data_IF_116852843935
#
_entry.id   IF_116852843935
#
_cell.length_a   1.000
_cell.length_b   1.000
_cell.length_c   1.000
_cell.angle_alpha   90.00
_cell.angle_beta   90.00
_cell.angle_gamma   90.00
#
_symmetry.space_group_name_H-M   'P 1'
#
loop_
_entity.id
_entity.type
_entity.pdbx_description
1 polymer ?
#
# COMPACT_ATOMS: atom_id res chain seq x y z
N UNK A 1 14.52 -7.75 5.35
CA UNK A 1 13.29 -7.03 5.23
C UNK A 1 13.56 -5.29 5.99
N UNK A 2 14.50 -4.41 4.77
CA UNK A 2 14.03 -3.23 5.44
C UNK A 2 12.86 -2.67 5.52
N UNK A 3 12.48 -2.77 6.76
CA UNK A 3 10.91 -1.46 6.82
C UNK A 3 11.58 -0.10 6.76
N UNK A 4 12.60 -0.13 5.62
CA UNK A 4 12.61 1.30 5.28
C UNK A 4 12.15 2.58 4.82
N UNK A 5 11.57 3.06 6.26
CA UNK A 5 10.66 4.17 6.40
C UNK A 5 9.52 3.95 6.89
N UNK A 6 8.57 2.57 6.83
CA UNK A 6 7.53 1.73 7.21
C UNK A 6 7.77 2.04 8.69
N UNK A 7 8.63 1.58 9.10
CA UNK A 7 8.36 1.02 10.73
C UNK A 7 9.98 2.05 11.29
N UNK A 8 9.97 1.84 12.75
CA UNK A 8 11.47 2.74 13.03
C UNK A 8 11.75 1.75 14.88
N UNK A 9 12.98 1.37 14.96
CA UNK A 9 13.21 0.95 16.33
C UNK A 9 12.96 2.15 17.21
N UNK A 10 12.20 1.43 18.34
CA UNK A 10 11.54 2.12 19.38
C UNK A 10 12.04 1.81 20.60
N UNK A 11 12.17 1.91 22.10
CA UNK A 11 12.67 1.08 23.09
C UNK A 11 11.01 0.55 23.46
N UNK A 12 11.54 -0.55 23.77
CA UNK A 12 10.51 -1.25 24.34
C UNK A 12 9.62 -0.59 25.48
N UNK A 13 10.24 0.37 26.73
CA UNK A 13 9.70 0.85 27.14
C UNK A 13 8.54 1.90 27.25
N UNK A 14 9.22 2.57 25.86
CA UNK A 14 7.87 3.41 25.20
C UNK A 14 7.03 2.99 24.49
N UNK A 15 6.71 1.68 24.42
CA UNK A 15 5.98 1.68 23.86
C UNK A 15 4.52 0.92 24.86
N UNK A 16 3.23 1.09 24.29
CA UNK A 16 2.21 0.79 24.61
C UNK A 16 1.54 -0.87 24.45
N UNK A 17 2.05 -1.15 23.54
CA UNK A 17 1.41 -2.29 23.15
C UNK A 17 2.58 -3.25 22.19
N UNK A 18 2.82 -4.16 22.21
CA UNK A 18 3.91 -5.05 21.31
C UNK A 18 2.71 -6.26 20.76
N UNK A 19 2.54 -6.09 19.47
CA UNK A 19 1.79 -7.01 18.73
C UNK A 19 2.64 -8.22 18.16
N UNK A 20 2.20 -9.50 18.42
CA UNK A 20 3.00 -10.85 17.70
C UNK A 20 3.33 -10.27 16.44
N UNK A 21 4.42 -11.05 15.59
CA UNK A 21 4.77 -10.79 14.22
C UNK A 21 4.73 -12.22 13.90
N UNK A 22 3.88 -12.57 12.63
CA UNK A 22 3.68 -13.83 11.86
C UNK A 22 4.28 -13.88 10.23
N UNK A 23 4.61 -14.77 9.96
CA UNK A 23 5.03 -14.65 8.80
C UNK A 23 3.59 -15.78 8.23
N UNK A 24 2.95 -15.26 6.59
CA UNK A 24 2.60 -16.04 6.02
C UNK A 24 3.03 -16.54 4.36
N UNK A 25 3.48 -17.14 3.67
CA UNK A 25 3.93 -17.80 2.75
C UNK A 25 2.97 -18.15 1.75
N UNK A 26 3.20 -17.29 0.45
CA UNK A 26 2.07 -17.09 -0.44
C UNK A 26 2.94 -17.49 -1.72
N UNK A 27 2.78 -18.76 -2.22
CA UNK A 27 3.47 -19.43 -3.82
C UNK A 27 4.94 -18.87 -3.50
N UNK A 28 5.56 -17.67 -4.00
CA UNK A 28 6.67 -16.97 -4.04
C UNK A 28 6.99 -16.32 -3.25
N UNK A 29 6.10 -15.55 -2.36
CA UNK A 29 6.30 -14.97 -1.17
C UNK A 29 6.16 -14.92 0.18
N UNK A 30 7.05 -14.86 1.21
CA UNK A 30 7.09 -14.42 2.60
C UNK A 30 6.23 -12.80 3.02
N UNK A 31 5.24 -13.00 3.95
CA UNK A 31 4.67 -11.92 3.93
C UNK A 31 4.68 -11.61 5.40
N UNK A 32 5.32 -10.52 5.77
CA UNK A 32 5.31 -10.28 7.61
C UNK A 32 3.47 -9.81 7.80
N UNK A 33 2.81 -10.14 8.61
CA UNK A 33 1.63 -10.08 9.22
C UNK A 33 1.93 -9.63 10.92
N UNK A 34 1.07 -8.77 11.22
CA UNK A 34 1.61 -8.18 12.44
C UNK A 34 0.31 -8.27 13.11
N UNK A 35 0.24 -9.39 14.07
CA UNK A 35 -1.55 -9.58 14.82
C UNK A 35 -1.59 -8.42 15.54
N UNK A 36 -2.58 -7.48 14.95
CA UNK A 36 -3.02 -6.34 15.64
C UNK A 36 -4.30 -6.79 16.19
N UNK A 37 -4.73 -7.67 16.24
CA UNK A 37 -6.55 -7.81 17.07
C UNK A 37 -6.94 -7.45 18.04
N UNK A 38 -5.67 -7.08 19.18
CA UNK A 38 -5.75 -6.63 20.30
C UNK A 38 -6.02 -4.97 20.45
N UNK A 39 -5.01 -4.68 19.62
CA UNK A 39 -4.95 -3.49 19.15
C UNK A 39 -6.60 -2.74 18.69
N UNK A 40 -6.90 -3.53 17.47
CA UNK A 40 -8.24 -3.04 16.50
C UNK A 40 -9.62 -3.47 17.58
N UNK A 41 -9.75 -3.93 18.48
CA UNK A 41 -10.83 -4.17 19.62
C UNK A 41 -10.73 -3.19 20.16
N UNK A 42 -9.28 -2.08 20.58
CA UNK A 42 -9.80 -0.71 21.35
C UNK A 42 -10.22 0.51 20.30
N UNK A 43 -9.97 0.18 19.05
CA UNK A 43 -10.06 1.01 18.46
C UNK A 43 -11.48 1.47 17.58
N UNK A 44 -12.40 2.37 17.49
CA UNK A 44 -13.30 2.79 17.56
C UNK A 44 -13.79 3.43 15.45
N UNK A 45 -14.01 2.82 14.93
CA UNK A 45 -13.95 2.61 13.68
C UNK A 45 -15.23 3.65 13.18
N UNK A 46 -15.06 4.88 12.83
CA UNK A 46 -16.19 5.54 11.87
C UNK A 46 -16.98 4.64 10.87
N UNK A 47 -18.02 4.45 10.83
CA UNK A 47 -18.91 3.74 9.38
C UNK A 47 -18.39 4.59 8.21
N UNK A 48 -17.99 4.23 7.32
CA UNK A 48 -18.10 4.83 6.02
C UNK A 48 -18.40 3.73 4.49
N UNK A 49 -19.05 4.68 3.07
CA UNK A 49 -19.02 3.66 2.23
C UNK A 49 -18.19 3.99 1.78
N UNK A 50 -17.82 2.72 0.95
CA UNK A 50 -16.74 2.49 -0.62
C UNK A 50 -17.83 3.05 -1.62
N UNK A 51 -17.17 4.05 -2.99
CA UNK A 51 -17.66 4.17 -4.01
C UNK A 51 -17.03 2.61 -4.70
N UNK A 52 -17.67 2.23 -5.75
CA UNK A 52 -17.73 1.09 -6.54
C UNK A 52 -18.19 0.70 -7.85
N UNK A 53 -18.98 -1.07 -8.36
CA UNK A 53 -19.49 -1.27 -9.34
C UNK A 53 -20.75 -0.30 -9.34
N UNK A 54 -21.46 -0.15 -8.12
CA UNK A 54 -22.70 0.56 -7.95
C UNK A 54 -23.10 1.89 -8.51
N UNK A 55 -21.84 2.87 -8.56
CA UNK A 55 -21.58 3.99 -8.91
C UNK A 55 -21.24 3.72 -10.88
N UNK A 56 -20.95 2.88 -11.58
CA UNK A 56 -20.44 2.42 -12.72
C UNK A 56 -22.08 2.48 -13.30
N UNK A 57 -22.72 2.25 -13.54
CA UNK A 57 -24.32 2.32 -14.28
C UNK A 57 -24.64 3.69 -14.09
N UNK A 58 -24.49 4.25 -13.19
CA UNK A 58 -24.64 5.95 -13.02
C UNK A 58 -24.40 6.74 -13.84
N UNK A 59 -22.94 6.26 -13.67
CA UNK A 59 -21.50 7.33 -13.89
C UNK A 59 -21.42 7.26 -15.78
N UNK A 60 -21.05 5.88 -16.18
CA UNK A 60 -20.75 5.19 -17.43
C UNK A 60 -21.77 5.84 -18.66
N UNK A 61 -21.29 6.44 -19.55
CA UNK A 61 -21.67 6.86 -20.71
C UNK A 61 -21.50 6.61 -21.72
N UNK A 62 -22.58 6.27 -23.10
CA UNK A 62 -22.04 4.94 -24.52
C UNK A 62 -21.20 6.04 -25.17
N UNK A 63 -19.93 5.49 -25.59
CA UNK A 63 -18.92 5.96 -26.41
C UNK A 63 -18.18 6.55 -24.84
N UNK A 64 -18.05 6.36 -23.98
CA UNK A 64 -16.87 7.13 -22.99
C UNK A 64 -15.90 6.07 -23.14
N UNK A 65 -14.74 6.92 -22.92
CA UNK A 65 -13.48 6.17 -22.76
C UNK A 65 -12.79 6.25 -21.27
N UNK A 66 -12.34 5.53 -21.22
CA UNK A 66 -11.84 4.94 -19.72
C UNK A 66 -10.42 4.37 -19.68
N UNK A 67 -10.09 4.93 -18.41
CA UNK A 67 -8.67 4.18 -17.75
C UNK A 67 -8.97 3.91 -16.07
N UNK A 68 -8.11 3.12 -15.95
CA UNK A 68 -7.69 2.69 -14.21
C UNK A 68 -6.76 2.78 -14.19
N UNK A 69 -6.19 3.61 -12.53
CA UNK A 69 -5.12 3.36 -11.52
C UNK A 69 -5.05 2.36 -10.45
N UNK A 70 -4.20 1.90 -10.79
CA UNK A 70 -3.53 0.89 -9.32
C UNK A 70 -2.85 1.35 -8.58
N UNK A 71 -2.94 1.48 -7.64
CA UNK A 71 -1.69 2.26 -6.33
C UNK A 71 -1.29 1.02 -5.89
N UNK A 72 0.37 1.19 -6.04
CA UNK A 72 1.28 0.21 -5.43
C UNK A 72 1.39 0.48 -3.39
N UNK A 73 0.70 -0.58 -3.35
CA UNK A 73 1.45 -0.71 -1.59
C UNK A 73 0.64 0.30 -0.72
N UNK A 74 -0.63 0.47 -1.60
CA UNK A 74 -1.50 1.67 -0.99
C UNK A 74 -1.23 2.35 0.57
N UNK A 75 -1.35 1.80 1.53
CA UNK A 75 -1.66 1.95 2.65
C UNK A 75 -0.37 2.56 3.66
N UNK A 76 1.00 1.94 2.97
CA UNK A 76 2.24 2.03 3.33
C UNK A 76 2.73 3.43 2.97
N UNK A 77 1.88 3.65 1.95
CA UNK A 77 2.00 5.74 2.30
C UNK A 77 1.36 6.67 2.93
N UNK A 78 0.82 5.94 3.81
CA UNK A 78 0.27 7.22 4.75
C UNK A 78 0.93 6.74 5.94
N UNK A 79 1.61 8.24 6.46
CA UNK A 79 2.12 8.33 7.87
C UNK A 79 1.45 8.46 8.57
N UNK A 80 1.53 7.48 10.03
CA UNK A 80 0.57 7.41 11.09
C UNK A 80 1.43 8.68 12.08
N UNK A 81 0.69 9.27 12.87
CA UNK A 81 0.69 10.53 13.71
C UNK A 81 1.72 9.85 14.83
N UNK A 82 2.85 10.59 15.44
CA UNK A 82 4.03 9.59 16.34
C UNK A 82 2.93 9.44 17.44
N UNK A 83 2.05 10.36 17.96
CA UNK A 83 1.49 9.14 19.28
C UNK A 83 0.80 8.41 18.98
N UNK A 84 0.60 7.78 18.38
CA UNK A 84 0.26 6.15 17.67
C UNK A 84 0.85 5.21 17.56
N UNK A 85 2.36 5.53 17.35
CA UNK A 85 3.61 4.77 17.01
C UNK A 85 3.45 3.68 18.24
N UNK A 86 2.87 3.91 19.39
CA UNK A 86 3.35 3.62 20.62
C UNK A 86 2.57 2.43 20.53
N UNK A 87 0.93 2.24 20.00
CA UNK A 87 0.26 1.02 19.94
C UNK A 87 0.68 0.27 18.52
N UNK A 88 1.62 0.56 18.05
CA UNK A 88 1.40 0.03 16.86
C UNK A 88 2.87 -0.53 16.63
N UNK A 89 3.82 -1.37 18.14
CA UNK A 89 4.95 -2.12 18.15
C UNK A 89 4.71 -3.46 18.03
N UNK A 90 6.05 -3.86 17.59
CA UNK A 90 6.24 -5.15 17.53
C UNK A 90 7.74 -6.23 17.78
N UNK A 91 8.15 -6.98 17.65
CA UNK A 91 9.15 -7.79 17.97
C UNK A 91 9.90 -8.40 16.73
N UNK A 92 11.08 -7.99 16.59
CA UNK A 92 11.89 -8.74 15.50
C UNK A 92 12.92 -9.06 16.30
N UNK A 93 13.62 -10.08 15.95
CA UNK A 93 15.19 -10.64 16.33
C UNK A 93 15.52 -9.78 17.51
N UNK A 94 15.34 -10.02 18.96
CA UNK A 94 15.08 -9.36 20.02
C UNK A 94 15.02 -7.75 20.44
N UNK A 95 14.57 -7.33 19.41
CA UNK A 95 14.62 -5.77 18.99
C UNK A 95 13.16 -5.31 19.12
N UNK A 96 12.59 -4.27 19.42
CA UNK A 96 11.30 -3.53 19.43
C UNK A 96 11.20 -2.41 18.25
N UNK A 97 10.27 -2.93 17.08
CA UNK A 97 9.83 -1.77 16.28
C UNK A 97 8.38 -0.85 16.47
N UNK A 98 8.12 -0.55 15.85
CA UNK A 98 6.73 0.19 15.38
C UNK A 98 6.47 0.95 14.28
N UNK A 99 5.38 0.75 13.70
CA UNK A 99 4.69 1.14 12.45
C UNK A 99 4.46 2.89 12.45
N UNK A 100 5.20 3.23 11.40
CA UNK A 100 5.03 4.79 11.06
C UNK A 100 4.02 4.97 10.15
N UNK A 101 4.14 3.80 9.42
CA UNK A 101 3.12 3.88 7.89
C UNK A 101 2.11 3.29 8.49
N UNK A 102 0.54 3.53 7.55
CA UNK A 102 -0.46 2.94 8.29
C UNK A 102 -0.30 1.07 7.78
N UNK A 103 -0.15 0.07 8.56
CA UNK A 103 0.02 -1.55 8.60
C UNK A 103 -0.61 -2.65 7.46
N UNK A 104 -0.54 -3.29 8.06
CA UNK A 104 -1.75 -3.88 6.96
C UNK A 104 -2.45 -5.09 8.21
N UNK A 105 -3.49 -4.88 8.11
CA UNK A 105 -3.76 -5.33 9.69
C UNK A 105 -4.84 -4.64 10.21
N UNK A 106 -4.49 -3.39 10.31
CA UNK A 106 -5.52 -2.19 10.97
C UNK A 106 -6.67 -2.05 10.34
N UNK A 107 -7.28 -2.38 11.79
CA UNK A 107 -8.80 -1.66 11.08
C UNK A 107 -9.11 -0.20 10.58
N UNK A 108 -8.26 0.41 11.15
CA UNK A 108 -8.92 1.82 10.80
C UNK A 108 -7.92 2.48 9.28
N UNK A 109 -6.94 1.51 8.61
CA UNK A 109 -6.67 1.91 7.37
C UNK A 109 -7.07 1.75 6.14
N UNK A 110 -8.45 1.25 6.09
CA UNK A 110 -8.87 1.32 5.04
C UNK A 110 -10.08 2.36 5.17
N UNK A 111 -10.58 3.01 5.88
CA UNK A 111 -10.73 4.33 6.31
C UNK A 111 -10.26 5.29 6.46
N UNK A 112 -8.78 5.40 6.83
CA UNK A 112 -8.10 6.61 6.41
C UNK A 112 -8.20 6.70 4.87
N UNK A 113 -7.55 5.91 4.39
CA UNK A 113 -6.80 5.52 3.22
C UNK A 113 -8.19 6.08 2.14
N UNK A 114 -9.21 5.65 2.00
CA UNK A 114 -10.40 5.87 1.78
C UNK A 114 -10.70 7.66 1.56
N UNK A 115 -10.52 7.66 2.88
CA UNK A 115 -10.93 9.90 3.28
C UNK A 115 -9.64 10.56 2.32
N UNK A 116 -8.42 9.63 1.78
CA UNK A 116 -7.92 10.46 1.75
C UNK A 116 -8.01 10.60 -0.15
N UNK A 117 -7.92 9.32 -0.55
CA UNK A 117 -8.24 9.53 -1.50
C UNK A 117 -9.77 9.88 -2.50
N UNK A 118 -11.10 10.24 -1.46
CA UNK A 118 -12.33 10.56 -1.77
C UNK A 118 -11.53 12.26 -1.70
N UNK A 119 -10.48 12.89 -0.97
CA UNK A 119 -10.44 14.33 -1.23
C UNK A 119 -9.54 14.62 -2.93
N UNK A 120 -9.11 13.37 -3.19
CA UNK A 120 -8.46 14.07 -4.43
C UNK A 120 -9.34 13.25 -5.47
N UNK A 121 -10.31 12.73 -5.56
CA UNK A 121 -11.45 12.20 -6.38
C UNK A 121 -12.29 13.56 -6.32
N UNK A 122 -12.66 14.04 -4.90
CA UNK A 122 -13.54 15.35 -4.97
C UNK A 122 -12.79 16.40 -6.07
N UNK A 123 -11.47 16.81 -5.83
CA UNK A 123 -10.77 17.88 -6.84
C UNK A 123 -10.90 17.41 -8.03
N UNK A 124 -11.03 15.99 -8.38
CA UNK A 124 -11.13 15.87 -10.15
C UNK A 124 -12.50 16.25 -10.30
N UNK A 125 -13.38 15.74 -9.34
CA UNK A 125 -15.11 16.01 -9.82
C UNK A 125 -15.46 17.39 -10.21
N UNK A 126 -14.88 18.66 -9.37
CA UNK A 126 -15.02 19.92 -9.81
C UNK A 126 -14.46 20.03 -10.58
N UNK A 127 -13.72 19.49 -11.36
CA UNK A 127 -12.93 20.16 -12.27
C UNK A 127 -13.80 19.32 -13.74
N UNK A 128 -14.77 18.69 -13.59
CA UNK A 128 -15.86 17.50 -14.54
C UNK A 128 -15.63 16.31 -14.87
N UNK A 129 -14.38 15.85 -14.06
CA UNK A 129 -13.61 14.26 -13.85
C UNK A 129 -14.37 13.56 -13.70
N UNK A 130 -15.41 12.16 -14.10
CA UNK A 130 -16.10 11.16 -13.46
C UNK A 130 -15.21 10.24 -12.93
N UNK A 131 -14.85 10.20 -11.93
CA UNK A 131 -13.82 8.97 -11.22
C UNK A 131 -15.31 8.40 -10.05
N UNK A 132 -14.46 6.94 -9.99
CA UNK A 132 -15.09 5.88 -8.85
C UNK A 132 -13.83 5.46 -8.31
N UNK A 133 -13.43 5.70 -7.01
CA UNK A 133 -12.57 5.61 -6.40
C UNK A 133 -12.25 4.26 -5.34
N UNK A 134 -12.12 3.19 -5.41
CA UNK A 134 -11.99 2.34 -4.68
C UNK A 134 -11.12 1.51 -3.94
N UNK A 135 -11.18 2.41 -2.79
CA UNK A 135 -9.39 1.61 -2.02
C UNK A 135 -8.11 1.92 -3.13
N UNK A 136 -7.35 1.07 -3.27
CA UNK A 136 -6.59 1.31 -4.54
C UNK A 136 -6.68 1.14 -5.83
N UNK A 137 -7.77 0.75 -6.42
CA UNK A 137 -8.43 0.83 -7.65
C UNK A 137 -9.38 2.37 -7.95
N UNK A 138 -8.50 2.81 -8.60
CA UNK A 138 -9.39 4.14 -8.88
C UNK A 138 -10.03 3.82 -10.34
N UNK A 139 -10.92 4.61 -10.40
CA UNK A 139 -11.45 4.18 -12.49
C UNK A 139 -12.02 5.41 -12.82
N UNK A 140 -11.71 5.45 -14.20
CA UNK A 140 -12.25 7.29 -14.25
C UNK A 140 -12.71 6.95 -15.92
N UNK A 141 -14.01 7.83 -16.32
CA UNK A 141 -14.20 8.03 -17.22
C UNK A 141 -14.97 9.07 -17.85
N UNK A 142 -14.36 9.30 -19.29
CA UNK A 142 -13.80 10.41 -19.94
C UNK A 142 -15.06 10.56 -21.28
N UNK A 143 -15.67 11.91 -21.70
CA UNK A 143 -16.33 11.57 -23.06
C UNK A 143 -15.56 11.47 -24.46
N UNK A 144 -14.18 11.68 -24.18
CA UNK A 144 -13.54 11.93 -25.34
C UNK A 144 -11.78 11.08 -25.19
N UNK A 145 -11.15 10.23 -26.45
CA UNK A 145 -10.13 9.97 -25.71
C UNK A 145 -8.62 10.74 -25.58
N UNK A 146 -9.17 12.20 -26.06
CA UNK A 146 -8.12 12.99 -26.07
C UNK A 146 -8.07 13.55 -24.49
N UNK A 147 -9.94 14.11 -23.89
CA UNK A 147 -9.59 14.40 -23.15
C UNK A 147 -9.47 13.31 -21.85
N UNK A 148 -9.58 12.17 -22.33
CA UNK A 148 -8.98 10.62 -21.40
C UNK A 148 -7.68 10.47 -21.04
N UNK A 149 -6.80 11.02 -22.14
CA UNK A 149 -5.65 10.90 -22.27
C UNK A 149 -4.86 12.37 -21.55
N UNK A 150 -5.53 13.48 -21.81
CA UNK A 150 -5.05 14.57 -20.73
C UNK A 150 -5.25 14.67 -19.03
N UNK A 151 -6.05 14.10 -18.95
CA UNK A 151 -7.39 13.51 -17.47
C UNK A 151 -6.25 12.70 -17.02
N UNK A 152 -5.71 12.02 -17.62
CA UNK A 152 -4.45 10.58 -16.88
C UNK A 152 -3.48 11.43 -16.83
N UNK A 153 -2.94 12.02 -17.38
CA UNK A 153 -1.44 12.95 -17.55
C UNK A 153 -1.63 13.79 -16.16
N UNK A 154 -2.95 14.52 -16.26
CA UNK A 154 -3.04 15.16 -14.89
C UNK A 154 -3.12 14.30 -13.39
N UNK A 155 -4.33 13.15 -13.58
CA UNK A 155 -4.05 12.43 -12.54
C UNK A 155 -2.91 11.75 -12.10
N UNK A 156 -1.90 11.63 -12.92
CA UNK A 156 -0.47 11.07 -12.47
C UNK A 156 0.37 11.92 -11.94
N UNK A 157 0.47 13.16 -12.37
CA UNK A 157 0.99 14.51 -11.64
C UNK A 157 0.08 14.51 -10.17
N UNK A 158 -0.99 14.57 -10.46
CA UNK A 158 -1.77 14.79 -8.80
C UNK A 158 -1.08 13.54 -8.07
N UNK A 159 -0.77 12.69 -8.21
CA UNK A 159 -0.87 11.12 -7.05
C UNK A 159 0.96 11.47 -6.70
N UNK A 160 1.78 11.62 -7.71
CA UNK A 160 3.10 12.05 -7.91
C UNK A 160 3.24 13.38 -6.78
N UNK A 161 2.29 14.05 -7.15
CA UNK A 161 2.92 15.43 -6.09
C UNK A 161 2.06 14.70 -4.63
N UNK A 162 0.73 14.04 -4.39
CA UNK A 162 0.79 13.12 -3.00
C UNK A 162 1.47 12.51 -2.62
N UNK A 163 2.36 12.24 -2.93
CA UNK A 163 3.58 11.33 -2.82
C UNK A 163 3.12 9.82 -2.64
N UNK A 164 1.93 9.16 -3.25
CA UNK A 164 1.17 8.10 -3.86
C UNK A 164 1.62 7.47 -4.85
N UNK A 165 2.70 6.08 -5.05
CA UNK A 165 2.77 5.75 -6.26
C UNK A 165 1.83 4.50 -6.98
N UNK A 166 2.03 4.81 -7.96
CA UNK A 166 1.09 3.90 -8.71
C UNK A 166 1.97 2.67 -9.33
N UNK A 167 1.17 2.13 -9.36
CA UNK A 167 1.49 0.19 -9.86
C UNK A 167 1.29 0.48 -11.52
N UNK A 168 2.19 1.07 -12.60
CA UNK A 168 2.82 1.19 -13.44
C UNK A 168 2.13 -0.58 -14.82
N UNK A 169 2.38 -1.43 -14.05
CA UNK A 169 2.20 -2.97 -14.78
C UNK A 169 0.85 -3.30 -14.66
N UNK A 170 0.08 -2.59 -13.30
CA UNK A 170 -1.26 -3.02 -13.02
C UNK A 170 -2.63 -1.84 -13.68
N UNK A 171 -1.80 -0.74 -13.59
CA UNK A 171 -2.68 0.59 -13.59
C UNK A 171 -2.94 0.22 -15.26
N UNK A 172 -4.09 0.85 -15.97
CA UNK A 172 -4.72 0.84 -17.40
C UNK A 172 -4.32 2.63 -17.84
N UNK A 173 -3.21 2.68 -18.19
CA UNK A 173 -3.21 4.62 -18.13
C UNK A 173 -3.59 4.81 -19.54
N UNK A 174 -3.63 4.12 -20.81
CA UNK A 174 -3.71 4.19 -22.49
C UNK A 174 -4.98 4.26 -22.11
N UNK A 175 -5.94 5.10 -22.71
CA UNK A 175 -6.85 5.46 -22.90
C UNK A 175 -8.20 4.18 -24.27
N UNK A 176 -8.78 3.36 -23.10
CA UNK A 176 -9.92 2.06 -24.43
C UNK A 176 -11.09 2.14 -23.38
N UNK A 177 -11.81 1.80 -24.33
CA UNK A 177 -13.38 1.57 -24.44
C UNK A 177 -13.61 0.37 -24.32
N UNK A 178 -12.73 -0.41 -23.92
CA UNK A 178 -13.25 -1.65 -23.05
C UNK A 178 -12.06 -2.02 -21.77
N UNK A 179 -12.56 -2.11 -20.91
CA UNK A 179 -11.86 -1.86 -19.57
C UNK A 179 -12.74 -3.04 -18.26
N UNK A 180 -11.57 -3.98 -18.11
CA UNK A 180 -11.90 -4.54 -16.45
C UNK A 180 -11.83 -3.69 -15.06
N UNK A 181 -12.92 -3.56 -14.56
CA UNK A 181 -12.63 -2.64 -13.43
C UNK A 181 -13.56 -3.81 -11.89
N UNK A 182 -12.77 -3.83 -10.61
CA UNK A 182 -13.41 -4.95 -9.82
C UNK A 182 -14.01 -6.17 -10.25
N UNK A 183 -13.28 -6.80 -11.37
CA UNK A 183 -14.38 -8.04 -11.80
C UNK A 183 -15.12 -7.89 -12.93
N UNK A 184 -15.54 -7.08 -13.15
CA UNK A 184 -16.78 -6.29 -14.67
C UNK A 184 -15.78 -6.26 -15.77
N UNK A 185 -16.59 -6.61 -16.74
CA UNK A 185 -15.81 -6.21 -17.94
C UNK A 185 -16.98 -5.11 -18.56
N UNK A 186 -16.25 -3.64 -19.05
CA UNK A 186 -16.88 -2.26 -19.25
C UNK A 186 -16.89 -2.40 -20.69
N UNK A 187 -17.77 -2.38 -21.81
CA UNK A 187 -17.38 -2.33 -22.98
C UNK A 187 -18.38 -0.98 -23.20
N UNK A 188 -18.09 0.24 -23.62
CA UNK A 188 -18.62 1.33 -23.61
C UNK A 188 -19.01 1.87 -25.26
N UNK A 189 -18.40 0.84 -25.97
CA UNK A 189 -19.37 1.39 -27.54
C UNK A 189 -20.80 0.40 -27.80
N UNK A 190 -20.55 -0.92 -27.26
CA UNK A 190 -22.11 -1.53 -27.19
C UNK A 190 -23.18 -1.15 -26.75
N UNK A 191 -23.01 0.38 -26.09
CA UNK A 191 -24.16 0.67 -25.05
C UNK A 191 -24.49 -0.08 -23.74
N UNK A 192 -24.34 -1.05 -23.80
CA UNK A 192 -24.28 -1.58 -22.46
C UNK A 192 -22.97 -1.72 -21.58
N UNK A 193 -23.00 -1.06 -20.40
CA UNK A 193 -22.63 -2.12 -19.39
C UNK A 193 -22.65 -3.33 -19.45
N UNK A 194 -22.06 -4.89 -19.91
CA UNK A 194 -22.54 -5.78 -19.45
C UNK A 194 -22.03 -6.14 -18.38
N UNK A 195 -22.92 -5.74 -17.45
CA UNK A 195 -23.33 -6.00 -15.99
C UNK A 195 -22.88 -7.82 -16.05
N UNK A 196 -22.67 -8.45 -15.61
CA UNK A 196 -22.27 -10.07 -15.62
C UNK A 196 -23.28 -9.95 -14.32
N UNK A 197 -24.25 -10.85 -15.35
CA UNK A 197 -25.07 -11.09 -14.62
C UNK A 197 -24.93 -12.92 -13.71
N UNK A 198 -23.92 -12.74 -12.84
CA UNK A 198 -23.06 -13.96 -12.69
C UNK A 198 -22.28 -13.08 -11.87
N UNK A 199 -22.35 -12.84 -10.15
CA UNK A 199 -21.34 -13.22 -8.99
C UNK A 199 -21.95 -11.92 -8.13
N UNK A 200 -22.76 -11.69 -7.94
CA UNK A 200 -23.25 -10.70 -6.60
C UNK A 200 -22.97 -11.22 -5.55
N UNK A 201 -22.70 -12.69 -5.49
CA UNK A 201 -22.40 -13.15 -4.10
C UNK A 201 -20.93 -13.39 -3.95
N UNK A 202 -19.84 -13.50 -4.91
CA UNK A 202 -18.66 -13.18 -4.98
C UNK A 202 -18.14 -11.98 -5.51
N UNK A 203 -18.50 -10.99 -5.82
CA UNK A 203 -17.85 -9.51 -5.68
C UNK A 203 -17.88 -8.91 -3.95
N UNK A 204 -18.69 -9.38 -3.16
CA UNK A 204 -18.81 -8.74 -1.62
C UNK A 204 -18.00 -9.86 -0.69
N UNK A 205 -17.87 -11.30 -1.11
CA UNK A 205 -17.28 -12.12 -0.67
C UNK A 205 -15.40 -11.95 -1.18
N UNK A 206 -15.26 -11.38 -2.19
CA UNK A 206 -14.30 -11.11 -2.56
C UNK A 206 -13.47 -9.76 -2.21
N UNK A 207 -14.20 -8.96 -1.72
CA UNK A 207 -14.24 -7.42 -1.21
C UNK A 207 -13.83 -8.07 0.41
N UNK A 208 -14.39 -8.65 0.78
CA UNK A 208 -14.26 -9.12 2.50
C UNK A 208 -12.68 -9.72 2.51
N UNK A 209 -12.62 -10.83 1.27
CA UNK A 209 -11.97 -11.85 1.14
C UNK A 209 -9.96 -10.79 0.38
N UNK A 210 -10.33 -9.47 -0.22
CA UNK A 210 -9.43 -8.83 -0.44
C UNK A 210 -8.76 -7.72 0.41
N UNK A 211 -9.62 -7.69 1.44
CA UNK A 211 -9.32 -6.81 2.67
C UNK A 211 -8.37 -7.61 3.66
N UNK A 212 -8.65 -9.50 2.89
CA UNK A 212 -7.48 -10.32 3.86
C UNK A 212 -6.49 -10.88 2.73
N UNK A 213 -6.48 -10.57 1.24
CA UNK A 213 -5.69 -11.00 0.55
C UNK A 213 -5.09 -10.02 -0.46
N UNK A 214 -5.35 -8.58 -0.01
CA UNK A 214 -4.20 -7.47 0.10
C UNK A 214 -2.87 -7.29 0.57
N UNK A 215 -3.10 -8.00 1.79
CA UNK A 215 -1.86 -8.12 2.64
C UNK A 215 -1.28 -9.11 1.83
N UNK A 216 -1.73 -9.36 0.92
CA UNK A 216 -1.03 -10.93 0.05
C UNK A 216 -0.55 -10.00 -1.19
N UNK A 217 -0.29 -9.24 -1.93
CA UNK A 217 0.18 -8.76 -3.19
C UNK A 217 1.75 -8.21 -3.03
N UNK A 218 1.69 -7.03 -1.99
CA UNK A 218 3.12 -6.15 -1.56
C UNK A 218 3.72 -5.85 -0.95
N UNK A 219 4.77 -6.35 -0.42
CA UNK A 219 6.08 -6.38 0.27
C UNK A 219 6.95 -6.49 -0.09
N UNK A 220 7.00 -6.60 -1.69
CA UNK A 220 8.25 -7.00 -1.99
C UNK A 220 9.83 -6.51 -2.46
N UNK A 221 9.79 -4.70 -2.19
CA UNK A 221 10.56 -4.82 -2.48
C UNK A 221 11.86 -4.39 -1.02
N UNK A 222 11.01 -4.46 0.11
CA UNK A 222 11.60 -3.93 1.53
C UNK A 222 12.45 -4.96 1.43
N UNK A 223 12.57 -6.35 1.29
CA UNK A 223 13.53 -7.10 1.90
C UNK A 223 14.94 -7.12 1.42
N UNK A 224 15.33 -6.77 0.01
CA UNK A 224 16.52 -6.74 -0.46
C UNK A 224 17.38 -6.05 0.41
N UNK A 225 17.02 -4.39 0.81
CA UNK A 225 17.61 -3.24 0.91
C UNK A 225 18.51 -4.09 2.49
N UNK A 226 17.81 -4.56 3.07
CA UNK A 226 18.22 -5.43 4.65
C UNK A 226 19.69 -6.27 4.59
N UNK A 227 19.45 -6.89 3.87
CA UNK A 227 20.02 -8.13 3.78
C UNK A 227 21.85 -7.72 3.39
N UNK A 228 21.62 -6.70 2.24
CA UNK A 228 22.88 -5.70 2.10
C UNK A 228 23.40 -4.78 2.73
N UNK A 229 22.45 -4.57 3.88
CA UNK A 229 23.03 -3.86 4.89
C UNK A 229 23.76 -4.30 6.05
N UNK A 230 23.16 -5.37 6.33
CA UNK A 230 24.17 -6.47 7.58
C UNK A 230 25.65 -7.14 6.95
N UNK A 231 25.50 -7.99 5.61
CA UNK A 231 26.61 -7.90 4.99
C UNK A 231 27.89 -7.08 5.28
N UNK A 232 27.44 -5.45 5.29
CA UNK A 232 28.52 -4.86 5.16
C UNK A 232 29.40 -4.04 6.22
N UNK A 233 28.32 -5.26 7.39
CA UNK A 233 29.54 -4.53 9.11
C UNK A 233 30.14 -5.52 9.63
N UNK A 234 30.94 -6.60 8.71
CA UNK A 234 31.94 -7.93 9.36
C UNK A 234 33.21 -7.81 8.41
N UNK A 235 33.35 -6.94 7.36
CA UNK A 235 34.91 -6.66 7.13
C UNK A 235 35.10 -5.57 6.79
N UNK A 236 35.11 -5.09 8.14
CA UNK A 236 36.20 -4.15 8.76
C UNK A 236 36.79 -4.16 10.06
N UNK A 237 37.73 -5.14 10.02
CA UNK A 237 39.12 -5.19 10.77
C UNK A 237 40.24 -4.80 10.59
N UNK A 238 40.42 -3.95 10.69
CA UNK A 238 41.81 -3.77 10.33
C UNK A 238 43.29 -4.47 10.87
N UNK A 239 44.06 -5.30 10.09
CA UNK A 239 45.17 -6.44 10.52
C UNK A 239 46.17 -4.98 11.84
N UNK A 240 46.41 -6.26 12.52
CA UNK A 240 48.35 -6.13 13.32
C UNK A 240 49.09 -5.32 12.78
N UNK A 241 49.47 -4.18 13.13
CA UNK A 241 51.01 -3.92 13.31
C UNK A 241 51.99 -4.20 13.79
N UNK A 242 52.82 -5.12 13.18
CA UNK A 242 53.83 -5.30 14.08
C UNK A 242 54.89 -4.78 13.86
N UNK A 243 55.71 -3.90 15.05
CA UNK A 243 56.90 -3.65 15.17
C UNK A 243 57.75 -3.84 16.61
N UNK A 244 58.61 -4.95 16.41
CA UNK A 244 59.15 -5.11 17.90
C UNK A 244 60.24 -4.13 17.75
N UNK A 245 60.36 -3.60 18.83
CA UNK A 245 61.85 -3.22 19.96
C UNK A 245 62.10 -3.83 20.94
N UNK A 246 62.94 -4.48 20.55
CA UNK A 246 64.37 -4.78 22.03
C UNK A 246 64.01 -4.45 23.53
N UNK A 247 64.10 -5.91 24.00
CA UNK A 247 64.70 -6.02 25.30
C UNK A 247 66.25 -6.41 25.11
N UNK A 248 67.36 -5.46 26.04
CA UNK A 248 68.03 -7.06 26.73
C UNK A 248 68.40 -6.61 28.27
N UNK A 249 68.83 -7.54 28.83
CA UNK A 249 68.99 -7.62 30.40
C UNK A 249 68.39 -6.96 31.58
N UNK A 250 68.48 -7.70 32.35
CA UNK A 250 69.22 -8.32 33.20
C UNK A 250 68.70 -8.96 34.48
N UNK A 251 68.66 -9.76 35.80
CA UNK A 251 69.08 -10.03 37.07
C UNK A 251 68.33 -9.08 38.17
N UNK A 252 67.40 -9.79 38.57
CA UNK A 252 66.99 -9.91 39.95
C UNK A 252 66.04 -10.62 40.46
#
# INVERSE_FOLDING_TARGET
MTLTGAAIQIPAAKLRCISPLNVVEQKDKCRLIVDLRKVNDAIIVPKFKYEGLNRVADLARQGDWMFSIDLKSGYHHVDIHPSCWTFLGFEFDGCTYAFRSLPFGLTTAPFVFTQLIKQLARRWREQGVRVIPYVDDIFFLCPTQAHTQATCQRVVIDFKAAKLVLNSKKSKLIPTQHLRFLGVELDTQAGRPQTAAATTAAAAAAAAATAATAAAAETTAAVAAATAAAEAVEEETPGEGQTARTAPKDYQ
#
